data_IF_854810055338
#
_entry.id   IF_854810055338
#
_cell.length_a   1.000
_cell.length_b   1.000
_cell.length_c   1.000
_cell.angle_alpha   90.00
_cell.angle_beta   90.00
_cell.angle_gamma   90.00
#
_symmetry.space_group_name_H-M   'P 1'
#
loop_
_entity.id
_entity.type
_entity.pdbx_description
1 polymer ?
#
# COMPACT_ATOMS: atom_id res chain seq x y z
N UNK A 1 7.00 -61.58 -34.87
CA UNK A 1 5.80 -61.69 -35.38
C UNK A 1 4.85 -61.49 -34.04
N UNK A 2 3.85 -60.59 -33.75
CA UNK A 2 2.84 -60.35 -33.18
C UNK A 2 2.26 -61.41 -31.94
N UNK A 3 1.64 -61.20 -31.07
CA UNK A 3 0.92 -60.00 -30.55
C UNK A 3 0.60 -60.45 -29.29
N UNK A 4 0.29 -59.73 -28.19
CA UNK A 4 -0.92 -59.39 -27.36
C UNK A 4 -1.49 -60.58 -26.32
N UNK A 5 -1.71 -60.74 -25.16
CA UNK A 5 -2.32 -59.28 -24.48
C UNK A 5 -2.30 -59.87 -22.72
N UNK A 6 -2.34 -58.81 -21.99
CA UNK A 6 -2.96 -58.65 -20.61
C UNK A 6 -3.11 -59.16 -19.57
N UNK A 7 -2.07 -58.05 -18.27
CA UNK A 7 -3.16 -58.59 -17.95
C UNK A 7 -2.97 -57.12 -16.63
N UNK A 8 -3.80 -56.24 -16.16
CA UNK A 8 -3.96 -55.05 -16.04
C UNK A 8 -3.39 -54.60 -14.69
N UNK A 9 -2.53 -53.80 -14.77
CA UNK A 9 -2.73 -52.31 -14.05
C UNK A 9 -3.39 -52.62 -12.41
N UNK A 10 -3.18 -52.11 -11.13
CA UNK A 10 -2.22 -50.94 -10.93
C UNK A 10 -1.11 -50.59 -10.17
N UNK A 11 -0.31 -50.30 -10.78
CA UNK A 11 0.98 -49.38 -10.39
C UNK A 11 0.73 -48.09 -9.78
N UNK A 12 -0.79 -48.14 -8.55
CA UNK A 12 -1.21 -46.90 -8.54
C UNK A 12 -1.01 -46.97 -6.95
N UNK A 13 -0.33 -47.67 -6.37
CA UNK A 13 -0.35 -47.60 -4.54
C UNK A 13 0.82 -47.39 -3.68
N UNK A 14 1.72 -46.97 -4.45
CA UNK A 14 2.90 -46.95 -3.24
C UNK A 14 3.58 -44.78 -3.96
N UNK A 15 2.58 -44.20 -4.16
CA UNK A 15 3.17 -42.81 -4.36
C UNK A 15 2.34 -42.27 -3.58
N UNK A 16 1.54 -42.59 -2.59
CA UNK A 16 0.64 -41.79 -1.54
C UNK A 16 1.30 -41.33 0.05
N UNK A 17 2.45 -41.59 0.34
CA UNK A 17 2.93 -41.50 1.83
C UNK A 17 3.69 -40.78 2.22
N UNK A 18 4.11 -39.92 1.62
CA UNK A 18 5.64 -38.70 1.71
C UNK A 18 5.41 -37.42 1.32
N UNK A 19 4.24 -37.03 1.38
CA UNK A 19 4.22 -35.40 1.45
C UNK A 19 3.27 -34.50 2.69
N UNK A 20 3.50 -35.33 3.57
CA UNK A 20 2.87 -34.93 5.09
C UNK A 20 4.25 -34.70 6.34
N UNK A 21 4.96 -33.99 6.10
CA UNK A 21 5.22 -33.24 7.73
C UNK A 21 6.51 -31.60 7.06
N UNK A 22 5.80 -31.26 6.86
CA UNK A 22 6.52 -29.50 7.19
C UNK A 22 5.84 -28.67 7.58
N UNK A 23 5.62 -28.72 9.24
CA UNK A 23 4.70 -27.58 9.93
C UNK A 23 5.87 -26.34 9.27
N UNK A 24 4.69 -25.46 8.65
CA UNK A 24 5.34 -24.23 8.35
C UNK A 24 4.91 -23.95 9.33
N UNK A 25 5.83 -23.58 10.63
CA UNK A 25 5.77 -22.50 11.42
C UNK A 25 5.70 -21.07 10.75
N UNK A 26 5.13 -20.69 9.83
CA UNK A 26 4.68 -19.34 9.41
C UNK A 26 5.16 -18.00 10.59
N UNK A 27 5.86 -18.67 11.55
CA UNK A 27 6.01 -17.02 12.02
C UNK A 27 5.61 -15.97 11.15
N UNK A 28 4.33 -15.75 11.43
CA UNK A 28 4.33 -14.06 11.21
C UNK A 28 5.34 -13.34 11.78
N UNK A 29 5.98 -13.02 10.73
CA UNK A 29 6.98 -11.50 11.37
C UNK A 29 6.29 -10.99 11.43
N UNK A 30 6.03 -10.39 13.17
CA UNK A 30 5.61 -9.19 13.95
C UNK A 30 6.51 -8.26 13.04
N UNK A 31 5.54 -7.08 12.18
CA UNK A 31 6.28 -5.71 11.90
C UNK A 31 7.30 -5.07 12.67
N UNK A 32 8.67 -5.59 12.00
CA UNK A 32 9.53 -4.45 12.72
C UNK A 32 9.14 -3.35 13.65
N UNK A 33 9.08 -3.09 14.71
CA UNK A 33 8.30 -2.21 15.22
C UNK A 33 8.15 -0.85 14.32
N UNK A 34 7.10 -0.61 13.69
CA UNK A 34 6.69 0.57 12.71
C UNK A 34 5.29 1.57 13.98
N UNK A 35 6.28 2.23 14.29
CA UNK A 35 5.72 3.52 15.99
C UNK A 35 4.48 4.14 14.73
N UNK A 36 4.33 3.61 13.43
CA UNK A 36 2.99 4.65 13.35
C UNK A 36 1.83 4.04 13.85
N UNK A 37 1.07 4.95 14.73
CA UNK A 37 0.01 4.29 15.52
C UNK A 37 -1.31 4.85 14.89
N UNK A 38 -0.85 6.14 13.86
CA UNK A 38 -1.92 6.86 13.29
C UNK A 38 -2.37 7.11 11.93
N UNK A 39 -2.96 7.05 11.14
CA UNK A 39 -3.04 7.57 9.51
C UNK A 39 -4.31 8.88 9.48
N UNK A 40 -3.78 9.60 8.86
CA UNK A 40 -5.04 10.78 8.54
C UNK A 40 -4.67 11.25 6.69
N UNK A 41 -5.72 11.25 5.73
CA UNK A 41 -5.79 11.81 4.72
C UNK A 41 -6.71 13.26 4.63
N UNK A 42 -6.70 13.43 3.38
CA UNK A 42 -7.25 14.00 2.50
C UNK A 42 -7.41 13.65 1.23
N UNK A 43 -8.70 13.91 0.68
CA UNK A 43 -9.16 13.28 -0.97
C UNK A 43 -9.92 14.18 -1.69
N UNK A 44 -10.04 14.52 -2.94
CA UNK A 44 -10.92 15.37 -3.62
C UNK A 44 -11.27 14.83 -4.52
N UNK A 45 -12.25 14.85 -5.45
CA UNK A 45 -12.55 14.74 -6.68
C UNK A 45 -12.45 15.95 -7.68
N UNK A 46 -12.21 15.76 -9.46
CA UNK A 46 -12.19 16.92 -10.32
C UNK A 46 -13.18 16.61 -11.39
N UNK A 47 -13.84 17.45 -11.80
CA UNK A 47 -14.30 17.22 -12.96
C UNK A 47 -13.22 16.96 -14.13
N UNK A 48 -13.50 17.11 -15.18
CA UNK A 48 -12.60 17.92 -16.88
C UNK A 48 -12.37 18.48 -16.83
N UNK A 49 -10.83 19.44 -17.03
CA UNK A 49 -10.80 20.36 -17.75
C UNK A 49 -10.28 21.62 -16.00
N UNK A 50 -10.69 21.09 -14.80
CA UNK A 50 -10.53 21.76 -13.38
C UNK A 50 -8.82 21.95 -13.38
N UNK A 51 -8.73 22.73 -13.06
CA UNK A 51 -7.54 23.22 -12.78
C UNK A 51 -7.13 22.37 -11.56
N UNK A 52 -5.09 23.05 -11.56
CA UNK A 52 -4.74 22.01 -9.79
C UNK A 52 -5.75 22.47 -9.08
N UNK A 53 -6.02 21.12 -8.15
CA UNK A 53 -6.59 21.00 -6.82
C UNK A 53 -5.67 20.83 -5.89
N UNK A 54 -5.85 20.89 -4.21
CA UNK A 54 -4.92 21.28 -3.55
C UNK A 54 -5.48 21.03 -1.88
N UNK A 55 -4.86 20.01 -1.40
CA UNK A 55 -5.37 19.72 0.03
C UNK A 55 -4.70 19.31 1.08
N UNK A 56 -4.74 19.88 2.35
CA UNK A 56 -4.13 19.86 3.64
C UNK A 56 -4.37 18.30 4.46
N UNK A 57 -3.10 17.58 4.04
CA UNK A 57 -3.71 16.57 5.48
C UNK A 57 -3.08 17.16 6.74
N UNK A 58 -4.70 17.18 7.57
CA UNK A 58 -4.45 16.86 9.15
C UNK A 58 -3.58 16.42 9.95
N UNK A 59 -2.91 17.15 10.61
CA UNK A 59 -1.53 16.33 11.36
C UNK A 59 -2.25 16.66 12.82
N UNK A 60 -2.60 15.27 13.42
CA UNK A 60 -3.14 15.32 14.57
C UNK A 60 -2.20 15.80 16.38
N UNK A 61 -2.57 16.39 16.98
CA UNK A 61 -1.88 17.60 18.41
C UNK A 61 -0.97 16.16 18.77
N UNK A 62 0.15 16.44 19.21
CA UNK A 62 0.96 16.13 19.19
C UNK A 62 1.38 14.41 18.57
N UNK A 63 1.69 14.93 17.48
CA UNK A 63 1.61 13.47 16.51
C UNK A 63 2.70 14.42 15.96
N UNK A 64 3.38 13.39 15.66
CA UNK A 64 4.92 13.55 14.87
C UNK A 64 4.89 12.68 13.30
N UNK A 65 5.44 13.11 12.44
CA UNK A 65 5.60 11.91 10.89
C UNK A 65 5.96 10.78 11.33
N UNK A 66 5.24 9.75 10.80
CA UNK A 66 5.95 8.46 11.16
C UNK A 66 6.90 8.09 9.92
N UNK A 67 8.23 7.63 10.24
CA UNK A 67 9.01 7.57 9.08
C UNK A 67 8.70 5.91 8.67
N UNK A 68 8.95 5.53 7.25
CA UNK A 68 9.28 4.04 6.86
C UNK A 68 10.31 3.46 7.66
N UNK A 69 9.99 2.26 7.60
CA UNK A 69 11.08 1.85 9.05
C UNK A 69 12.38 1.52 7.95
N UNK A 70 13.18 1.74 8.94
CA UNK A 70 14.91 1.62 8.30
C UNK A 70 15.30 2.78 7.31
N UNK A 71 14.19 4.00 7.41
CA UNK A 71 14.68 5.01 6.57
C UNK A 71 14.21 6.34 7.09
N UNK A 72 14.68 7.49 6.90
CA UNK A 72 14.12 8.30 6.77
C UNK A 72 13.05 9.31 6.34
N UNK A 73 12.57 8.75 5.37
CA UNK A 73 11.81 9.17 4.17
C UNK A 73 10.70 9.19 5.04
N UNK A 74 9.47 10.28 4.90
CA UNK A 74 7.98 10.43 5.64
C UNK A 74 6.69 8.90 4.81
N UNK A 75 6.53 8.46 5.48
CA UNK A 75 5.77 7.34 5.60
C UNK A 75 4.28 7.67 5.15
N UNK A 76 3.97 7.86 3.63
CA UNK A 76 3.49 8.33 3.05
C UNK A 76 2.36 7.72 1.95
N UNK A 77 1.67 7.75 1.35
CA UNK A 77 0.89 7.39 0.09
C UNK A 77 0.41 8.13 -0.68
N UNK A 78 0.42 8.40 -2.01
CA UNK A 78 -0.67 8.68 -2.98
C UNK A 78 -1.17 8.10 -4.11
N UNK A 79 -2.52 8.29 -3.76
CA UNK A 79 -3.81 7.37 -4.50
C UNK A 79 -4.70 8.49 -5.12
N UNK A 80 -4.84 7.69 -6.66
CA UNK A 80 -5.33 8.66 -7.98
C UNK A 80 -5.89 7.59 -8.88
N UNK A 81 -7.25 8.27 -9.20
CA UNK A 81 -8.26 7.76 -10.01
C UNK A 81 -8.13 8.68 -11.28
N UNK A 82 -8.04 8.50 -12.60
CA UNK A 82 -7.91 9.47 -14.11
C UNK A 82 -6.85 9.43 -14.40
N UNK A 83 -7.06 10.22 -15.53
CA UNK A 83 -6.15 10.97 -16.01
C UNK A 83 -5.83 12.48 -15.53
N UNK A 84 -4.87 12.19 -14.32
CA UNK A 84 -4.32 13.58 -13.43
C UNK A 84 -3.23 13.08 -13.32
N UNK A 85 -2.08 13.97 -12.19
CA UNK A 85 -0.77 13.88 -12.00
C UNK A 85 -0.85 14.28 -10.20
N UNK A 86 -0.99 13.42 -9.27
CA UNK A 86 -0.68 13.81 -7.95
C UNK A 86 0.80 13.59 -7.30
N UNK A 87 0.91 14.57 -6.37
CA UNK A 87 1.94 14.82 -5.56
C UNK A 87 1.89 15.35 -4.34
N UNK A 88 2.71 15.00 -3.31
CA UNK A 88 3.05 16.03 -2.43
C UNK A 88 3.67 17.42 -3.07
N UNK A 89 3.18 18.54 -2.51
CA UNK A 89 4.03 19.60 -3.18
C UNK A 89 5.00 19.51 -2.03
N UNK A 90 6.11 19.43 -2.18
CA UNK A 90 7.48 19.61 -1.22
C UNK A 90 7.82 20.94 -1.04
N UNK A 91 7.35 22.00 -1.60
CA UNK A 91 7.73 23.27 -1.15
C UNK A 91 6.84 23.61 0.05
N UNK A 92 5.31 23.26 -0.29
CA UNK A 92 4.63 23.85 0.42
C UNK A 92 4.72 22.93 2.09
N UNK A 93 4.98 21.82 1.97
CA UNK A 93 5.15 20.78 3.11
C UNK A 93 6.32 20.86 3.51
N UNK A 94 6.22 20.95 5.35
CA UNK A 94 6.96 21.17 6.00
C UNK A 94 7.33 20.23 7.12
N UNK A 95 6.39 18.60 6.81
CA UNK A 95 6.26 17.67 7.44
C UNK A 95 6.22 18.33 9.15
N UNK A 96 6.03 19.23 9.47
CA UNK A 96 5.25 19.36 10.94
C UNK A 96 4.73 20.01 11.31
N UNK A 97 4.18 21.01 10.61
CA UNK A 97 3.08 21.51 10.90
C UNK A 97 2.30 22.04 9.74
N UNK A 98 2.49 21.71 8.44
CA UNK A 98 1.53 21.69 7.28
C UNK A 98 2.36 20.85 6.02
N UNK A 99 1.22 19.81 6.01
CA UNK A 99 1.57 18.84 4.72
C UNK A 99 0.71 19.01 3.91
N UNK A 100 1.22 19.55 2.64
CA UNK A 100 -0.26 19.81 1.00
C UNK A 100 0.32 18.57 0.05
N UNK A 101 -0.90 18.12 -0.14
CA UNK A 101 -0.84 17.17 -1.84
C UNK A 101 -1.41 18.33 -2.63
N UNK A 102 -1.43 17.96 -3.89
CA UNK A 102 -1.32 18.42 -4.92
C UNK A 102 -1.98 17.57 -6.23
N UNK A 103 -3.06 17.88 -6.84
CA UNK A 103 -3.67 17.20 -8.20
C UNK A 103 -3.10 18.60 -9.36
N UNK A 104 -2.35 17.95 -10.36
CA UNK A 104 -2.63 18.79 -11.83
C UNK A 104 -3.73 18.40 -12.33
N UNK A 105 -4.29 19.48 -13.66
CA UNK A 105 -5.51 19.47 -14.19
C UNK A 105 -5.68 18.22 -14.38
N UNK A 106 -7.01 17.74 -14.87
CA UNK A 106 -8.06 16.59 -14.84
C UNK A 106 -8.01 16.63 -16.33
N UNK A 107 -7.73 15.44 -17.11
CA UNK A 107 -7.85 15.01 -18.32
C UNK A 107 -8.90 14.05 -18.73
N UNK A 108 -9.46 13.33 -17.54
CA UNK A 108 -10.57 12.40 -17.83
C UNK A 108 -11.59 13.23 -17.62
N UNK A 109 -13.24 12.62 -17.50
CA UNK A 109 -14.62 12.48 -17.22
C UNK A 109 -14.25 13.15 -15.58
N UNK A 110 -13.43 12.22 -14.89
CA UNK A 110 -13.53 12.08 -13.57
C UNK A 110 -11.93 11.80 -13.20
N UNK A 111 -11.48 12.80 -12.22
CA UNK A 111 -10.46 12.85 -11.71
C UNK A 111 -10.84 12.53 -9.60
N UNK A 112 -9.51 11.57 -9.44
CA UNK A 112 -9.71 11.76 -7.55
C UNK A 112 -7.85 11.74 -7.34
N UNK A 113 -8.30 12.37 -6.24
CA UNK A 113 -6.71 12.46 -5.61
C UNK A 113 -7.06 12.00 -4.24
N UNK A 114 -5.99 11.32 -3.97
CA UNK A 114 -6.05 11.15 -1.91
C UNK A 114 -4.59 11.03 -1.39
N UNK A 115 -4.43 11.52 -0.49
CA UNK A 115 -2.76 12.04 0.30
C UNK A 115 -3.04 10.94 1.26
N UNK A 116 -2.36 9.94 1.94
CA UNK A 116 -2.73 9.42 3.39
C UNK A 116 -1.11 9.87 3.61
N UNK A 117 -0.82 9.77 5.35
CA UNK A 117 0.31 10.60 5.96
C UNK A 117 0.08 9.39 7.37
N UNK A 118 0.81 8.73 8.21
CA UNK A 118 1.18 8.25 9.26
C UNK A 118 2.09 9.10 9.92
N UNK A 119 1.27 8.70 11.13
CA UNK A 119 1.78 9.71 12.43
C UNK A 119 2.36 8.62 13.36
N UNK A 120 3.35 8.80 14.15
CA UNK A 120 3.95 8.59 15.39
C UNK A 120 3.34 9.24 16.09
N UNK A 121 2.24 8.82 17.18
CA UNK A 121 1.44 9.61 18.52
C UNK A 121 1.88 9.29 19.75
N UNK A 122 2.61 8.51 19.75
CA UNK A 122 3.28 7.67 21.22
C UNK A 122 4.21 9.02 21.69
N UNK A 123 4.80 9.82 20.83
CA UNK A 123 5.68 10.69 21.48
C UNK A 123 4.77 12.15 21.97
N UNK A 124 5.13 12.73 23.00
CA UNK A 124 4.60 14.18 22.96
C UNK A 124 5.57 15.27 22.56
#
# INVERSE_FOLDING_TARGET
MHRFQLRRVPVLLITALIACTIPALALAQAPTDSSATTEQSCSFGMAKGEPTQRCLVPIPDGCVIAKFPGTNKPWTTVSKAGRTYCKFDEKATDWKTRITGQCGKCDSPHCTGQFMVRFDCSKP
#
